data_IF_751336644774
#
_entry.id   IF_751336644774
#
_cell.length_a   1.000
_cell.length_b   1.000
_cell.length_c   1.000
_cell.angle_alpha   90.00
_cell.angle_beta   90.00
_cell.angle_gamma   90.00
#
_symmetry.space_group_name_H-M   'P 1'
#
loop_
_entity.id
_entity.type
_entity.pdbx_description
1 polymer ?
#
# COMPACT_ATOMS: atom_id res chain seq x y z
N UNK A 1 52.96 -15.16 62.63
CA UNK A 1 52.05 -15.49 61.66
C UNK A 1 50.94 -14.64 60.83
N UNK A 2 51.57 -13.38 61.19
CA UNK A 2 50.25 -12.14 60.89
C UNK A 2 50.45 -12.07 59.25
N UNK A 3 51.74 -11.47 58.78
CA UNK A 3 51.48 -11.18 56.95
C UNK A 3 51.08 -11.95 56.14
N UNK A 4 50.39 -13.04 56.01
CA UNK A 4 49.29 -13.82 54.94
C UNK A 4 47.84 -13.76 54.98
N UNK A 5 46.95 -12.90 56.33
CA UNK A 5 45.98 -12.43 56.51
C UNK A 5 45.90 -11.08 55.72
N UNK A 6 46.93 -10.05 55.59
CA UNK A 6 46.69 -8.66 54.85
C UNK A 6 46.95 -9.19 53.54
N UNK A 7 47.48 -10.30 53.24
CA UNK A 7 47.32 -10.77 51.59
C UNK A 7 45.83 -10.99 50.78
N UNK A 8 45.18 -11.82 51.89
CA UNK A 8 44.04 -12.39 51.62
C UNK A 8 42.95 -11.04 51.51
N UNK A 9 43.06 -10.22 52.26
CA UNK A 9 42.51 -8.59 52.77
C UNK A 9 42.62 -7.90 51.10
N UNK A 10 43.82 -7.78 50.97
CA UNK A 10 44.36 -6.65 49.79
C UNK A 10 43.82 -7.56 48.36
N UNK A 11 43.87 -8.87 48.24
CA UNK A 11 43.14 -9.43 47.11
C UNK A 11 41.86 -9.21 46.98
N UNK A 12 40.77 -9.20 48.17
CA UNK A 12 39.64 -9.34 47.91
C UNK A 12 39.26 -7.73 47.78
N UNK A 13 39.52 -6.38 48.59
CA UNK A 13 39.65 -4.82 48.23
C UNK A 13 40.08 -4.96 46.87
N UNK A 14 41.05 -5.40 46.17
CA UNK A 14 41.45 -5.26 44.50
C UNK A 14 39.99 -5.89 43.82
N UNK A 15 39.35 -6.86 44.29
CA UNK A 15 38.36 -8.08 43.35
C UNK A 15 36.89 -7.07 43.85
N UNK A 16 36.82 -6.43 44.73
CA UNK A 16 35.68 -5.52 45.00
C UNK A 16 36.05 -4.35 44.35
N UNK A 17 37.28 -3.30 44.37
CA UNK A 17 36.74 -2.47 43.54
C UNK A 17 37.00 -2.42 41.79
N UNK A 18 37.69 -3.76 41.33
CA UNK A 18 37.97 -4.07 40.27
C UNK A 18 36.02 -4.39 39.54
N UNK A 19 35.41 -4.82 40.10
CA UNK A 19 33.62 -5.54 39.92
C UNK A 19 33.04 -3.76 40.01
N UNK A 20 33.55 -2.79 40.73
CA UNK A 20 32.47 -1.75 40.89
C UNK A 20 32.90 -0.90 39.43
N UNK A 21 33.98 -1.15 38.92
CA UNK A 21 34.74 -0.53 37.34
C UNK A 21 34.02 -0.86 36.36
N UNK A 22 33.00 -1.69 36.27
CA UNK A 22 32.09 -2.27 35.23
C UNK A 22 30.90 -1.33 34.66
N UNK A 23 30.56 -0.24 35.18
CA UNK A 23 29.75 0.82 35.14
C UNK A 23 30.02 1.33 33.95
N UNK A 24 29.88 1.20 32.55
CA UNK A 24 29.52 1.97 31.31
C UNK A 24 29.42 0.91 30.43
N UNK A 25 27.96 0.37 30.59
CA UNK A 25 27.23 -0.34 29.23
C UNK A 25 27.20 1.03 28.18
N UNK A 26 28.15 0.20 27.08
CA UNK A 26 27.82 0.45 25.90
C UNK A 26 27.25 -0.73 25.18
N UNK A 27 25.83 -0.58 25.27
CA UNK A 27 25.05 -1.22 24.57
C UNK A 27 24.80 -0.97 23.02
N UNK A 28 25.98 -1.44 22.20
CA UNK A 28 25.39 -1.50 21.27
C UNK A 28 25.32 -2.92 20.97
N UNK A 29 24.57 -2.93 20.43
CA UNK A 29 23.70 -4.21 19.43
C UNK A 29 23.51 -3.99 18.02
N UNK A 30 24.60 -4.21 17.34
CA UNK A 30 24.54 -3.94 15.68
C UNK A 30 23.88 -5.11 15.44
N UNK A 31 22.58 -5.69 16.20
CA UNK A 31 21.58 -6.85 15.52
C UNK A 31 20.88 -5.92 14.13
N UNK A 32 21.18 -6.08 13.06
CA UNK A 32 19.99 -5.24 12.19
C UNK A 32 21.32 -4.91 10.73
N UNK A 33 22.16 -5.95 10.13
CA UNK A 33 22.22 -5.70 9.04
C UNK A 33 22.41 -4.32 8.49
N UNK A 34 23.14 -3.20 9.07
CA UNK A 34 23.83 -2.06 7.64
C UNK A 34 23.65 -2.92 5.79
N UNK A 35 22.92 -2.96 5.96
CA UNK A 35 22.76 -3.00 4.31
C UNK A 35 21.82 -1.71 3.59
N UNK A 36 22.53 -1.09 3.27
CA UNK A 36 22.02 -0.05 2.64
C UNK A 36 21.53 -0.79 1.03
N UNK A 37 20.54 -1.75 1.25
CA UNK A 37 19.61 -2.10 0.44
C UNK A 37 18.66 -0.96 -0.07
N UNK A 38 19.10 -0.10 -0.76
CA UNK A 38 17.85 0.02 -1.60
C UNK A 38 17.17 -1.24 -2.37
N UNK A 39 16.39 -2.05 -1.45
CA UNK A 39 15.30 -2.85 -1.75
C UNK A 39 14.61 -1.82 -2.02
N UNK A 40 14.38 -1.13 -3.56
CA UNK A 40 13.16 -1.30 -4.08
C UNK A 40 12.64 -2.82 -4.13
N UNK A 41 12.02 -3.20 -2.70
CA UNK A 41 10.99 -4.37 -2.50
C UNK A 41 10.04 -3.83 -3.14
N UNK A 42 9.70 -3.69 -4.45
CA UNK A 42 8.25 -3.81 -5.25
C UNK A 42 7.25 -4.42 -4.18
N UNK A 43 6.94 -3.32 -3.60
CA UNK A 43 6.01 -3.75 -2.51
C UNK A 43 5.39 -5.13 -2.29
N UNK A 44 5.12 -5.81 -1.68
CA UNK A 44 4.14 -7.20 -2.27
C UNK A 44 2.55 -6.35 -2.26
N UNK A 45 1.92 -6.48 -3.52
CA UNK A 45 0.97 -5.92 -4.05
C UNK A 45 -0.12 -5.73 -3.54
N UNK A 46 -0.15 -6.64 -1.75
CA UNK A 46 -1.10 -6.41 -1.04
C UNK A 46 -0.98 -5.32 -0.17
N UNK A 47 -0.21 -5.10 0.14
CA UNK A 47 0.20 -3.98 1.58
C UNK A 47 0.06 -2.27 1.09
N UNK A 48 0.09 -2.19 0.19
CA UNK A 48 -0.21 -0.48 0.29
C UNK A 48 0.55 0.52 0.94
N UNK A 49 2.00 -0.40 1.39
CA UNK A 49 2.56 0.87 2.32
C UNK A 49 3.88 0.75 1.82
N UNK A 50 4.55 1.59 1.81
CA UNK A 50 6.07 2.22 1.57
C UNK A 50 6.97 2.95 2.11
N UNK A 51 8.20 2.35 2.75
CA UNK A 51 9.02 3.23 3.96
C UNK A 51 9.49 4.40 2.66
N UNK A 52 9.42 5.50 3.54
CA UNK A 52 10.13 6.41 2.77
C UNK A 52 11.39 7.21 4.33
N UNK A 53 12.51 7.56 3.74
CA UNK A 53 13.29 8.51 4.50
C UNK A 53 13.17 9.35 4.11
N UNK A 54 12.80 10.30 5.77
CA UNK A 54 12.36 11.54 6.09
C UNK A 54 13.54 12.41 6.67
N UNK A 55 14.16 13.27 5.65
CA UNK A 55 15.78 14.07 6.34
C UNK A 55 15.18 14.85 7.04
N UNK A 56 16.10 15.54 8.66
CA UNK A 56 15.43 16.74 9.30
C UNK A 56 16.86 17.50 9.84
N UNK A 57 16.96 18.40 9.92
CA UNK A 57 17.82 19.28 10.74
C UNK A 57 17.79 18.96 12.22
N UNK A 58 18.50 18.57 12.95
CA UNK A 58 18.57 18.94 14.68
C UNK A 58 19.91 19.95 14.65
N UNK A 59 19.61 21.04 15.23
CA UNK A 59 20.79 21.99 16.25
C UNK A 59 21.41 21.38 17.19
N UNK A 60 22.11 21.51 17.89
CA UNK A 60 22.66 21.65 19.06
C UNK A 60 23.48 22.54 19.30
N UNK A 61 24.17 22.33 20.71
CA UNK A 61 25.38 23.27 21.32
C UNK A 61 26.60 22.21 22.07
N UNK A 62 27.56 22.38 21.40
CA UNK A 62 28.31 21.54 21.38
C UNK A 62 29.90 22.74 21.78
N UNK A 63 30.72 22.27 22.47
CA UNK A 63 31.99 23.16 23.18
C UNK A 63 32.90 23.32 22.06
N UNK A 64 33.30 24.32 21.62
CA UNK A 64 34.72 23.99 20.53
C UNK A 64 35.83 24.00 22.18
N UNK A 65 37.24 24.19 21.40
CA UNK A 65 38.47 23.60 22.51
C UNK A 65 39.01 24.90 23.31
N UNK A 66 38.24 25.86 23.28
CA UNK A 66 38.23 26.96 23.91
C UNK A 66 37.01 27.10 25.14
N UNK A 67 36.24 26.23 25.08
CA UNK A 67 34.93 26.41 26.27
C UNK A 67 33.65 26.72 25.48
N UNK A 68 33.78 27.63 24.38
CA UNK A 68 32.83 28.25 24.03
C UNK A 68 31.66 27.55 23.29
N UNK A 69 30.31 27.98 23.62
CA UNK A 69 29.39 27.18 22.89
C UNK A 69 29.07 27.59 21.66
N UNK A 70 29.20 26.60 20.69
CA UNK A 70 28.87 26.60 19.12
C UNK A 70 27.88 26.01 18.82
N UNK A 71 26.98 26.65 18.09
CA UNK A 71 25.46 25.73 17.52
C UNK A 71 26.00 25.51 16.17
N UNK A 72 26.01 24.23 16.36
CA UNK A 72 25.90 23.17 15.17
C UNK A 72 24.45 22.24 14.65
N UNK A 73 24.70 21.87 12.92
CA UNK A 73 23.65 21.61 12.76
C UNK A 73 24.11 19.97 12.02
N UNK A 74 23.05 18.96 12.53
CA UNK A 74 23.64 17.60 11.68
C UNK A 74 22.06 17.17 11.06
N UNK A 75 22.56 16.40 9.81
CA UNK A 75 21.38 15.93 9.27
C UNK A 75 20.90 14.45 9.71
N UNK A 76 19.85 14.13 10.44
CA UNK A 76 19.16 13.23 10.29
C UNK A 76 18.31 12.91 9.72
N UNK A 77 17.96 11.01 9.31
CA UNK A 77 17.29 10.45 8.91
C UNK A 77 16.48 9.98 10.31
N UNK A 78 14.51 9.86 9.50
CA UNK A 78 13.81 8.76 10.26
C UNK A 78 13.91 8.23 8.76
N UNK A 79 12.92 6.53 9.21
CA UNK A 79 12.32 5.71 8.06
C UNK A 79 10.67 6.15 8.59
N UNK A 80 9.75 6.23 7.68
CA UNK A 80 8.75 6.66 8.10
C UNK A 80 7.75 5.89 6.77
N UNK A 81 6.70 4.99 7.56
CA UNK A 81 5.39 4.37 6.91
C UNK A 81 4.85 5.72 6.03
N UNK A 82 4.57 5.61 4.62
CA UNK A 82 3.47 6.42 3.86
C UNK A 82 2.99 5.69 2.97
N UNK A 83 1.53 5.78 2.38
CA UNK A 83 0.95 4.71 1.29
C UNK A 83 2.03 5.30 -0.22
N UNK A 84 1.95 3.73 -1.01
CA UNK A 84 2.34 3.70 -2.02
C UNK A 84 2.09 5.16 -3.20
N UNK A 85 2.21 4.89 -3.99
CA UNK A 85 2.04 5.14 -4.99
C UNK A 85 0.71 5.08 -6.17
N UNK A 86 -0.17 5.32 -6.19
CA UNK A 86 -1.22 5.16 -6.42
C UNK A 86 -2.19 4.64 -5.18
N UNK A 87 -1.93 5.05 -3.93
CA UNK A 87 -2.62 4.28 -2.41
C UNK A 87 -2.71 5.64 -2.23
N UNK A 88 -4.40 5.70 -1.10
CA UNK A 88 -4.81 7.02 -0.71
C UNK A 88 -4.50 6.32 1.12
N UNK A 89 -4.57 7.18 1.92
CA UNK A 89 -5.01 6.77 2.97
C UNK A 89 -6.62 6.74 3.34
N UNK A 90 -7.03 5.80 3.64
CA UNK A 90 -8.80 5.45 4.09
C UNK A 90 -8.42 4.97 6.07
N UNK A 91 -9.61 5.80 6.62
CA UNK A 91 -9.00 5.43 7.88
C UNK A 91 -9.99 4.11 8.41
N UNK A 92 -10.11 3.18 7.31
CA UNK A 92 -10.62 1.16 7.92
C UNK A 92 -9.35 0.59 7.52
N UNK A 93 -9.00 0.80 6.51
CA UNK A 93 -8.18 -0.39 5.51
C UNK A 93 -6.52 0.63 5.73
N UNK A 94 -6.17 1.73 6.26
CA UNK A 94 -5.11 1.88 6.06
C UNK A 94 -4.34 3.07 4.50
N UNK A 95 -3.86 2.13 3.76
CA UNK A 95 -3.84 2.55 2.50
C UNK A 95 -4.54 1.49 1.48
N UNK A 96 -5.46 2.75 1.16
CA UNK A 96 -6.72 1.75 -0.33
C UNK A 96 -5.97 2.41 -1.22
N UNK A 97 -6.31 1.41 -2.60
CA UNK A 97 -5.44 1.90 -3.99
C UNK A 97 -6.71 2.93 -4.52
N UNK A 98 -6.08 3.74 -5.37
CA UNK A 98 -6.22 5.11 -5.70
C UNK A 98 -6.78 4.97 -6.83
N UNK A 99 -8.15 4.97 -7.46
CA UNK A 99 -8.69 4.89 -8.34
C UNK A 99 -9.58 6.23 -9.10
N UNK A 100 -8.46 6.76 -9.94
CA UNK A 100 -9.18 8.58 -10.80
C UNK A 100 -10.44 7.84 -11.84
N UNK A 101 -11.51 8.80 -11.19
CA UNK A 101 -12.65 8.59 -11.51
C UNK A 101 -13.45 7.65 -10.46
N UNK A 102 -13.19 7.02 -9.80
CA UNK A 102 -13.90 6.66 -9.03
C UNK A 102 -14.31 4.92 -9.42
N UNK A 103 -14.44 3.85 -8.86
CA UNK A 103 -15.53 2.71 -8.55
C UNK A 103 -16.95 2.64 -8.45
N UNK A 104 -17.70 3.42 -8.98
CA UNK A 104 -19.01 3.28 -8.78
C UNK A 104 -19.29 2.20 -8.95
N UNK A 105 -20.05 1.23 -8.01
CA UNK A 105 -20.94 0.23 -8.71
C UNK A 105 -20.02 -1.28 -8.43
N UNK A 106 -18.46 -0.90 -8.48
CA UNK A 106 -17.22 -2.42 -8.13
C UNK A 106 -16.34 -1.72 -7.11
N UNK A 107 -15.54 -2.92 -6.93
CA UNK A 107 -14.72 -2.62 -5.68
C UNK A 107 -13.17 -1.87 -6.54
N UNK A 108 -12.67 -1.01 -6.23
CA UNK A 108 -11.13 -0.91 -6.58
C UNK A 108 -10.08 -1.67 -5.49
N UNK A 109 -9.75 -2.65 -6.34
CA UNK A 109 -8.74 -3.58 -5.89
C UNK A 109 -7.30 -3.34 -6.52
N UNK A 110 -6.83 -2.32 -7.34
CA UNK A 110 -5.63 -1.46 -7.33
C UNK A 110 -5.96 -0.59 -8.04
N UNK A 111 -4.50 0.26 -7.97
CA UNK A 111 -4.31 1.24 -8.40
C UNK A 111 -5.03 1.80 -9.77
N UNK A 112 -5.91 2.60 -10.29
CA UNK A 112 -6.46 2.76 -11.44
C UNK A 112 -7.99 1.44 -12.06
N UNK A 113 -7.21 0.31 -11.08
CA UNK A 113 -8.16 -0.88 -11.21
C UNK A 113 -9.46 -1.75 -10.65
N UNK A 114 -10.60 -0.77 -11.26
CA UNK A 114 -11.91 -1.24 -10.77
C UNK A 114 -12.25 -2.53 -11.09
N UNK A 115 -12.65 -3.60 -10.23
CA UNK A 115 -13.46 -4.88 -10.72
C UNK A 115 -14.33 -4.59 -10.43
N UNK A 116 -15.53 -4.90 -11.56
CA UNK A 116 -16.85 -4.64 -11.33
C UNK A 116 -17.09 -5.98 -11.62
N UNK A 117 -19.01 -6.03 -10.67
CA UNK A 117 -19.74 -7.76 -10.80
C UNK A 117 -19.70 -8.27 -12.10
N UNK A 118 -20.34 -9.27 -12.08
CA UNK A 118 -20.17 -10.01 -12.75
C UNK A 118 -21.64 -9.84 -13.85
N UNK A 119 -21.37 -9.24 -15.43
CA UNK A 119 -22.28 -8.60 -16.19
C UNK A 119 -22.15 -7.35 -16.21
N UNK A 120 -20.97 -7.07 -15.56
CA UNK A 120 -20.68 -5.07 -15.74
C UNK A 120 -19.41 -5.15 -16.28
N UNK A 121 -19.14 -3.97 -16.76
CA UNK A 121 -17.62 -3.59 -17.66
C UNK A 121 -17.54 -2.23 -17.19
N UNK A 122 -16.18 -1.73 -16.71
CA UNK A 122 -15.82 -0.51 -16.19
C UNK A 122 -16.14 0.23 -17.95
N UNK A 123 -16.90 1.12 -17.87
CA UNK A 123 -17.43 2.09 -18.16
C UNK A 123 -16.58 3.52 -18.29
N UNK A 124 -17.36 4.21 -18.93
CA UNK A 124 -16.96 5.93 -18.85
C UNK A 124 -16.69 6.32 -17.82
N UNK A 125 -15.29 6.89 -17.14
CA UNK A 125 -15.02 7.61 -16.17
C UNK A 125 -14.75 6.28 -14.90
N UNK A 126 -14.50 5.49 -15.22
CA UNK A 126 -14.59 4.27 -13.89
C UNK A 126 -15.78 3.72 -13.61
N UNK A 127 -17.02 3.61 -13.77
CA UNK A 127 -18.18 3.23 -13.02
C UNK A 127 -18.50 2.37 -14.37
N UNK A 128 -19.15 1.44 -13.36
CA UNK A 128 -19.38 -0.19 -14.17
C UNK A 128 -20.53 0.01 -14.03
N UNK A 129 -20.56 -0.09 -15.81
CA UNK A 129 -22.01 -0.36 -16.55
C UNK A 129 -22.13 -1.49 -17.30
N UNK A 130 -23.82 -1.70 -16.84
CA UNK A 130 -24.17 -3.16 -17.58
C UNK A 130 -23.13 -3.67 -18.73
N UNK A 131 -22.74 -4.87 -18.95
CA UNK A 131 -21.85 -5.46 -19.94
C UNK A 131 -23.01 -6.98 -20.94
N UNK A 132 -22.93 -5.96 -21.58
CA UNK A 132 -24.35 -7.33 -22.85
C UNK A 132 -23.14 -7.76 -23.98
N UNK A 133 -22.96 -8.89 -23.60
CA UNK A 133 -22.21 -9.96 -24.32
C UNK A 133 -22.69 -9.60 -25.67
N UNK A 134 -22.12 -9.99 -26.76
CA UNK A 134 -22.65 -9.40 -28.39
C UNK A 134 -22.66 -8.08 -28.43
N UNK A 135 -22.87 -7.33 -27.30
CA UNK A 135 -23.66 -6.11 -27.95
C UNK A 135 -24.68 -5.82 -27.82
N UNK A 136 -25.81 -4.64 -28.07
CA UNK A 136 -26.82 -4.14 -28.44
C UNK A 136 -27.14 -3.85 -29.74
N UNK A 137 -27.18 -4.34 -30.90
CA UNK A 137 -27.33 -3.89 -32.18
C UNK A 137 -28.62 -2.84 -32.21
N UNK A 138 -28.72 -1.61 -32.31
CA UNK A 138 -29.55 -0.12 -32.26
C UNK A 138 -30.78 -0.69 -30.73
N UNK A 139 -30.16 -1.09 -29.95
CA UNK A 139 -30.33 -1.09 -28.59
C UNK A 139 -29.28 -0.42 -27.41
N UNK A 140 -29.69 -0.09 -26.27
CA UNK A 140 -29.03 0.15 -24.87
C UNK A 140 -29.01 -0.89 -23.88
N UNK A 141 -28.16 -1.24 -23.48
CA UNK A 141 -27.80 -2.36 -22.38
C UNK A 141 -28.37 -1.41 -21.25
N UNK A 142 -29.66 -2.35 -20.80
CA UNK A 142 -29.86 -1.58 -19.43
C UNK A 142 -29.55 -2.43 -17.99
N UNK A 143 -29.42 -3.94 -18.14
CA UNK A 143 -28.95 -4.71 -17.26
C UNK A 143 -27.41 -5.87 -18.07
N UNK A 144 -26.68 -6.34 -17.14
CA UNK A 144 -26.58 -7.40 -17.48
C UNK A 144 -26.93 -8.45 -18.83
N UNK A 145 -26.44 -8.58 -19.56
CA UNK A 145 -27.18 -9.12 -21.07
C UNK A 145 -28.21 -8.89 -21.38
N UNK A 146 -28.95 -7.79 -20.87
CA UNK A 146 -30.35 -6.97 -21.26
C UNK A 146 -30.10 -5.71 -21.81
N UNK A 147 -30.81 -6.05 -23.22
CA UNK A 147 -30.54 -5.04 -24.23
C UNK A 147 -31.89 -4.63 -24.36
N UNK A 148 -32.19 -3.08 -24.19
CA UNK A 148 -33.42 -2.25 -24.73
C UNK A 148 -33.60 -1.64 -26.10
N UNK A 149 -34.04 -1.78 -26.60
CA UNK A 149 -34.40 -1.55 -28.19
C UNK A 149 -34.78 0.14 -27.97
N UNK A 150 -34.00 0.95 -29.48
CA UNK A 150 -34.32 2.32 -29.80
C UNK A 150 -35.46 2.52 -29.49
N UNK A 151 -36.23 3.48 -29.74
CA UNK A 151 -37.77 3.90 -30.37
C UNK A 151 -37.81 3.26 -31.81
N UNK A 152 -38.77 2.90 -32.17
CA UNK A 152 -38.65 2.21 -33.57
C UNK A 152 -38.23 0.87 -34.06
N UNK A 153 -37.49 0.44 -33.04
CA UNK A 153 -37.02 -0.88 -33.09
C UNK A 153 -37.57 -2.02 -32.38
N UNK A 154 -37.90 -3.60 -32.30
CA UNK A 154 -38.07 -4.43 -31.32
C UNK A 154 -37.53 -5.43 -31.70
N UNK A 155 -37.64 -6.30 -30.68
CA UNK A 155 -37.09 -7.61 -30.37
C UNK A 155 -37.46 -8.32 -31.57
N UNK A 156 -37.15 -9.06 -32.40
CA UNK A 156 -38.05 -10.52 -33.10
C UNK A 156 -37.93 -11.27 -32.49
N UNK A 157 -38.13 -12.07 -31.63
CA UNK A 157 -38.44 -13.71 -31.65
C UNK A 157 -38.93 -14.24 -32.30
N UNK A 158 -38.51 -14.43 -33.98
CA UNK A 158 -39.12 -14.89 -35.07
C UNK A 158 -38.18 -16.43 -34.91
N UNK A 159 -37.92 -17.42 -33.76
CA UNK A 159 -37.86 -18.59 -33.88
C UNK A 159 -38.38 -19.21 -32.22
N UNK A 160 -39.10 -19.97 -32.65
CA UNK A 160 -39.68 -21.31 -31.36
C UNK A 160 -38.59 -21.85 -31.73
N UNK A 161 -37.67 -22.53 -31.16
CA UNK A 161 -37.25 -24.18 -31.40
C UNK A 161 -35.82 -23.82 -32.43
N UNK A 162 -34.55 -22.95 -32.24
CA UNK A 162 -33.36 -23.53 -32.44
C UNK A 162 -31.98 -22.83 -31.75
N UNK A 163 -32.04 -24.44 -31.17
CA UNK A 163 -31.00 -24.30 -30.25
C UNK A 163 -29.46 -24.26 -31.28
N UNK A 164 -29.44 -23.37 -31.76
CA UNK A 164 -27.49 -23.50 -32.24
C UNK A 164 -26.94 -22.04 -32.32
N UNK A 165 -26.22 -22.13 -31.04
CA UNK A 165 -24.84 -21.47 -30.97
C UNK A 165 -25.58 -20.50 -29.89
N UNK A 166 -24.65 -20.18 -28.79
CA UNK A 166 -25.19 -19.32 -27.59
C UNK A 166 -24.59 -17.67 -28.18
N UNK A 167 -25.84 -17.13 -28.84
CA UNK A 167 -25.90 -15.82 -29.00
C UNK A 167 -26.49 -14.70 -28.76
N UNK A 168 -25.94 -14.43 -27.06
CA UNK A 168 -25.68 -12.78 -26.94
C UNK A 168 -27.00 -12.09 -27.48
N UNK A 169 -27.84 -11.58 -26.68
CA UNK A 169 -29.28 -10.53 -27.23
C UNK A 169 -29.78 -10.56 -28.11
N UNK A 170 -30.90 -10.56 -28.55
CA UNK A 170 -31.57 -10.36 -29.71
C UNK A 170 -31.45 -9.11 -30.39
N UNK A 171 -30.96 -9.56 -32.12
CA UNK A 171 -30.70 -7.76 -32.66
C UNK A 171 -32.28 -7.31 -32.20
N UNK A 172 -32.22 -5.76 -32.40
CA UNK A 172 -33.28 -5.32 -32.27
C UNK A 172 -33.57 -4.57 -33.89
N UNK A 173 -34.92 -5.14 -34.37
CA UNK A 173 -35.28 -4.72 -35.58
C UNK A 173 -35.83 -3.87 -35.85
N UNK A 174 -35.69 -3.14 -36.90
CA UNK A 174 -36.89 -1.82 -37.27
C UNK A 174 -38.13 -2.51 -37.31
N UNK A 175 -39.22 -1.31 -36.55
CA UNK A 175 -40.34 -1.57 -36.78
C UNK A 175 -41.10 -0.25 -37.54
N UNK A 176 -40.69 -0.29 -39.23
CA UNK A 176 -41.66 0.79 -40.32
C UNK A 176 -42.80 0.85 -39.90
N UNK A 177 -43.48 1.44 -38.84
CA UNK A 177 -44.25 2.53 -38.77
C UNK A 177 -44.64 3.74 -39.29
#
# INVERSE_FOLDING_TARGET
>A
MAERRWGLLRVLVVLLLAALSQQRGAEATPDGATTITTTTTTPAPDAGFCNSTRHYWITYKEQDASGNWIQQRKRMSRVVSKCCAGYKRDRKRGCAPDCPGGCAGGECVAPGRCVCPTGFAPGAGGRCAPSCAGGCVNGRCVAPDTCVCLPGYEVRHRFPNTLRSGIHSPPCHYTGT
#
